data_IF_394429463968
#
_entry.id   IF_394429463968
#
_cell.length_a   1.000
_cell.length_b   1.000
_cell.length_c   1.000
_cell.angle_alpha   90.00
_cell.angle_beta   90.00
_cell.angle_gamma   90.00
#
_symmetry.space_group_name_H-M   'P 1'
#
loop_
_entity.id
_entity.type
_entity.pdbx_description
1 polymer ?
#
# COMPACT_ATOMS: atom_id res chain seq x y z
N UNK A 1 33.67 -30.21 4.37
CA UNK A 1 32.75 -30.57 3.50
C UNK A 1 31.58 -31.29 3.92
N UNK A 2 30.54 -30.67 3.23
CA UNK A 2 29.13 -31.06 3.54
C UNK A 2 28.65 -32.26 3.17
N UNK A 3 28.52 -33.16 3.76
CA UNK A 3 28.30 -34.87 2.88
C UNK A 3 26.66 -34.70 2.79
N UNK A 4 26.41 -34.57 1.27
CA UNK A 4 25.53 -34.50 0.55
C UNK A 4 24.68 -35.62 0.46
N UNK A 5 25.15 -37.10 0.71
CA UNK A 5 24.22 -38.14 0.93
C UNK A 5 23.63 -38.43 1.66
N UNK A 6 23.90 -38.01 2.88
CA UNK A 6 22.79 -37.82 4.50
C UNK A 6 21.99 -36.17 4.09
N UNK A 7 20.89 -37.03 4.09
CA UNK A 7 19.69 -36.31 4.37
C UNK A 7 20.13 -35.34 6.15
N UNK A 8 20.00 -34.04 5.90
CA UNK A 8 20.26 -33.80 7.10
C UNK A 8 18.76 -34.00 8.22
N UNK A 9 19.47 -33.97 9.58
CA UNK A 9 18.19 -34.41 10.54
C UNK A 9 17.30 -33.17 11.03
N UNK A 10 15.85 -33.66 10.63
CA UNK A 10 14.97 -32.82 10.73
C UNK A 10 15.15 -32.54 12.12
N UNK A 11 14.77 -31.52 12.66
CA UNK A 11 14.56 -30.93 13.97
C UNK A 11 12.91 -31.03 14.27
N UNK A 12 12.57 -31.50 15.50
CA UNK A 12 11.18 -31.41 15.93
C UNK A 12 11.11 -29.98 15.69
N UNK A 13 9.74 -29.83 15.33
CA UNK A 13 9.01 -28.60 15.54
C UNK A 13 8.89 -27.79 16.72
N UNK A 14 9.66 -26.69 16.77
CA UNK A 14 9.54 -25.64 18.03
C UNK A 14 8.24 -25.13 17.72
N UNK A 15 7.39 -25.52 19.53
CA UNK A 15 6.04 -24.85 19.07
C UNK A 15 6.39 -23.36 19.00
N UNK A 16 5.68 -22.90 17.75
CA UNK A 16 5.26 -21.66 18.02
C UNK A 16 4.69 -20.60 19.00
N UNK A 17 5.49 -20.03 19.65
CA UNK A 17 4.29 -19.26 20.20
C UNK A 17 4.82 -17.87 19.70
N UNK A 18 2.94 -17.72 19.48
CA UNK A 18 2.61 -16.33 18.78
C UNK A 18 2.38 -15.40 19.98
N UNK A 19 2.63 -13.90 20.30
CA UNK A 19 2.08 -13.16 20.45
C UNK A 19 0.94 -12.04 20.24
N UNK A 20 -0.06 -12.32 21.20
CA UNK A 20 -1.49 -11.78 20.64
C UNK A 20 -1.53 -10.40 20.97
N UNK A 21 -2.26 -10.27 19.67
CA UNK A 21 -2.38 -8.59 20.02
C UNK A 21 -3.15 -8.14 21.11
N UNK A 22 -2.49 -6.97 21.64
CA UNK A 22 -3.70 -6.07 22.27
C UNK A 22 -4.24 -5.32 21.84
N UNK A 23 -5.40 -4.28 22.51
CA UNK A 23 -6.37 -3.48 21.68
C UNK A 23 -6.42 -2.23 22.43
N UNK A 24 -6.64 -1.03 21.93
CA UNK A 24 -6.64 -0.11 22.58
C UNK A 24 -8.14 0.49 21.69
N UNK A 25 -8.92 1.46 22.22
CA UNK A 25 -10.58 1.82 21.20
C UNK A 25 -10.26 3.58 21.45
N UNK A 26 -9.55 4.13 20.37
CA UNK A 26 -9.76 5.79 20.84
C UNK A 26 -11.17 6.28 20.96
N UNK A 27 -11.08 7.71 21.14
CA UNK A 27 -11.74 8.10 21.37
C UNK A 27 -13.26 9.00 20.24
N UNK A 28 -12.39 8.68 19.36
CA UNK A 28 -13.13 8.68 17.54
C UNK A 28 -13.33 7.13 17.22
N UNK A 29 -13.41 6.17 18.03
CA UNK A 29 -13.74 4.92 18.18
C UNK A 29 -12.89 3.82 17.19
N UNK A 30 -11.85 4.08 16.62
CA UNK A 30 -11.06 3.74 16.07
C UNK A 30 -10.53 2.78 17.10
N UNK A 31 -10.37 1.52 16.86
CA UNK A 31 -9.44 0.14 17.55
C UNK A 31 -7.90 0.12 16.97
N UNK A 32 -6.80 0.40 17.98
CA UNK A 32 -5.48 0.42 17.43
C UNK A 32 -5.15 -1.20 18.13
N UNK A 33 -4.61 -2.27 17.66
CA UNK A 33 -4.18 -2.97 17.52
C UNK A 33 -2.36 -3.34 17.82
N UNK A 34 -2.63 -3.60 19.12
CA UNK A 34 -0.83 -3.55 19.18
C UNK A 34 -0.32 -4.78 19.46
N UNK A 35 1.20 -4.96 18.79
CA UNK A 35 1.76 -6.16 19.13
C UNK A 35 3.13 -5.68 19.63
N UNK A 36 3.65 -5.92 20.84
CA UNK A 36 4.93 -5.64 21.14
C UNK A 36 5.68 -6.83 21.27
N UNK A 37 6.24 -6.89 20.45
CA UNK A 37 7.47 -8.04 20.06
C UNK A 37 8.64 -7.74 19.54
N UNK A 38 9.99 -8.88 19.84
CA UNK A 38 11.37 -7.96 18.67
C UNK A 38 12.39 -7.30 20.03
N UNK A 39 13.18 -7.48 19.88
CA UNK A 39 14.71 -7.03 20.63
C UNK A 39 14.43 -5.29 19.74
N UNK A 40 14.41 -5.29 18.84
CA UNK A 40 14.82 -3.69 17.78
C UNK A 40 14.22 -2.64 18.67
N UNK A 41 14.68 -1.45 18.29
CA UNK A 41 14.38 0.01 18.86
C UNK A 41 13.09 0.63 17.89
N UNK A 42 12.39 -0.24 16.97
CA UNK A 42 11.61 -0.09 15.91
C UNK A 42 10.34 -0.03 16.11
N UNK A 43 9.47 0.98 15.37
CA UNK A 43 8.16 0.60 15.20
C UNK A 43 7.67 0.61 13.70
N UNK A 44 6.30 -0.05 13.96
CA UNK A 44 5.88 -0.13 12.53
C UNK A 44 4.08 0.14 12.41
N UNK A 45 3.74 1.40 12.05
CA UNK A 45 2.14 1.44 12.62
C UNK A 45 1.70 1.58 10.88
N UNK A 46 0.77 0.55 11.24
CA UNK A 46 -0.14 0.04 9.62
C UNK A 46 -1.67 0.84 9.65
N UNK A 47 -1.96 1.61 8.79
CA UNK A 47 -2.91 2.26 8.94
C UNK A 47 -4.37 1.08 7.46
N UNK A 48 -5.05 0.93 7.80
CA UNK A 48 -6.12 0.03 7.24
C UNK A 48 -7.49 1.29 6.74
N UNK A 49 -7.35 1.87 5.97
CA UNK A 49 -9.43 2.05 5.66
C UNK A 49 -9.53 1.80 4.27
N UNK A 50 -11.11 1.84 4.35
CA UNK A 50 -12.00 1.25 3.19
C UNK A 50 -11.22 1.94 1.46
N UNK A 51 -11.71 1.84 0.68
CA UNK A 51 -11.47 2.22 -0.44
C UNK A 51 -10.06 1.71 -1.09
N UNK A 52 -10.40 -0.02 -1.82
CA UNK A 52 -9.99 -0.60 -2.38
C UNK A 52 -10.33 -0.97 -3.93
N UNK A 53 -10.09 -1.69 -4.66
CA UNK A 53 -10.44 -2.43 -5.80
C UNK A 53 -11.85 -2.31 -6.10
N UNK A 54 -12.59 -2.70 -5.12
CA UNK A 54 -13.77 -3.26 -5.08
C UNK A 54 -14.65 -1.92 -4.89
N UNK A 55 -13.80 -0.62 -4.10
CA UNK A 55 -15.14 0.27 -3.92
C UNK A 55 -14.45 0.94 -4.81
N UNK A 56 -13.84 1.27 -6.42
CA UNK A 56 -13.65 1.67 -7.46
C UNK A 56 -14.88 2.07 -8.00
N UNK A 57 -14.83 3.38 -8.57
CA UNK A 57 -16.12 3.39 -9.01
C UNK A 57 -15.86 3.70 -11.09
N UNK A 58 -14.24 3.55 -11.09
CA UNK A 58 -13.17 3.60 -12.49
C UNK A 58 -12.17 2.70 -12.33
N UNK A 59 -12.03 2.15 -13.07
CA UNK A 59 -10.06 1.30 -12.79
C UNK A 59 -8.79 2.78 -12.29
N UNK A 60 -8.17 1.99 -11.18
CA UNK A 60 -7.10 2.65 -11.00
C UNK A 60 -6.98 3.75 -10.29
N UNK A 61 -7.99 4.22 -9.71
CA UNK A 61 -8.67 5.06 -8.92
C UNK A 61 -7.79 4.59 -6.96
N UNK A 62 -7.69 3.63 -6.53
CA UNK A 62 -7.23 3.21 -5.25
C UNK A 62 -5.77 3.03 -5.22
N UNK A 63 -5.59 2.51 -6.47
CA UNK A 63 -4.38 2.08 -6.86
C UNK A 63 -3.39 3.42 -7.13
N UNK A 64 -3.77 4.65 -7.84
CA UNK A 64 -3.38 6.06 -7.91
C UNK A 64 -3.45 6.59 -6.65
N UNK A 65 -4.29 6.65 -6.45
CA UNK A 65 -4.52 7.24 -4.66
C UNK A 65 -3.53 6.67 -3.53
N UNK A 66 -2.84 5.51 -3.51
CA UNK A 66 -2.04 4.96 -2.84
C UNK A 66 -0.72 5.65 -3.48
N UNK A 67 -0.50 5.10 -4.44
CA UNK A 67 0.94 5.99 -5.00
C UNK A 67 1.25 7.56 -4.71
N UNK A 68 -0.18 8.05 -4.84
CA UNK A 68 0.37 9.74 -4.68
C UNK A 68 0.59 10.19 -3.12
N UNK A 69 -0.14 9.26 -2.41
CA UNK A 69 -0.34 9.56 -0.99
C UNK A 69 0.81 9.85 -0.45
N UNK A 70 2.11 9.27 -0.77
CA UNK A 70 3.47 9.85 -0.43
C UNK A 70 4.52 10.28 -1.43
N UNK A 71 4.01 10.98 -2.17
CA UNK A 71 4.56 12.45 -2.71
C UNK A 71 4.38 13.68 -1.57
N UNK A 72 3.47 13.63 -1.52
CA UNK A 72 3.54 14.76 -0.21
C UNK A 72 2.01 15.38 -0.13
N UNK A 73 1.96 16.31 0.77
CA UNK A 73 0.62 16.81 0.96
C UNK A 73 0.53 18.38 0.98
N UNK A 74 -0.43 19.07 1.29
CA UNK A 74 -1.00 20.04 1.49
C UNK A 74 0.16 21.10 2.37
N UNK A 75 0.83 20.20 3.24
CA UNK A 75 1.87 20.68 4.47
C UNK A 75 3.05 20.48 4.36
N UNK A 76 3.41 19.67 3.52
CA UNK A 76 4.87 18.98 3.00
C UNK A 76 5.04 18.53 1.68
N UNK A 77 6.30 19.25 0.76
CA UNK A 77 6.42 18.89 -0.42
C UNK A 77 6.89 17.81 -0.85
N UNK A 78 7.40 17.13 -1.74
CA UNK A 78 7.59 16.04 -1.83
C UNK A 78 9.16 15.56 -0.97
N UNK A 79 9.71 16.49 -1.70
CA UNK A 79 11.48 16.45 -0.84
C UNK A 79 11.13 17.14 0.50
N UNK A 80 10.34 18.35 0.89
CA UNK A 80 10.82 18.45 2.62
C UNK A 80 10.10 16.88 3.42
N UNK A 81 9.15 16.47 2.69
CA UNK A 81 8.35 14.96 3.27
C UNK A 81 9.63 13.83 3.34
N UNK A 82 10.53 13.99 2.07
CA UNK A 82 12.08 13.00 1.96
C UNK A 82 12.77 13.38 2.99
N UNK A 83 13.12 14.33 3.01
CA UNK A 83 14.12 14.51 3.78
C UNK A 83 13.63 14.81 5.46
N UNK A 84 12.41 14.84 5.71
CA UNK A 84 11.95 15.07 7.11
C UNK A 84 12.07 13.34 7.52
N UNK A 85 11.67 12.59 6.77
CA UNK A 85 11.71 10.98 6.88
C UNK A 85 13.22 10.57 6.96
N UNK A 86 13.71 10.69 5.81
CA UNK A 86 15.14 10.40 6.20
C UNK A 86 16.29 10.92 7.11
N UNK A 87 15.52 11.85 7.59
CA UNK A 87 16.71 12.48 8.64
C UNK A 87 15.99 11.73 10.27
N UNK A 88 14.79 11.30 10.34
CA UNK A 88 14.63 10.43 11.50
C UNK A 88 14.88 9.17 11.34
N UNK A 89 15.42 8.43 10.16
CA UNK A 89 15.11 6.72 9.97
C UNK A 89 14.19 6.36 9.62
N UNK A 90 13.07 6.87 9.46
CA UNK A 90 11.94 5.98 8.99
C UNK A 90 11.30 6.52 7.36
N UNK A 91 10.65 5.78 6.92
CA UNK A 91 9.89 5.90 5.54
C UNK A 91 8.22 4.96 5.70
N UNK A 92 8.07 6.09 4.96
CA UNK A 92 6.47 5.54 4.80
C UNK A 92 5.64 5.20 3.12
N UNK A 93 5.15 3.88 3.12
CA UNK A 93 4.51 3.41 2.07
C UNK A 93 3.22 3.50 1.73
N UNK A 94 2.48 3.51 0.44
CA UNK A 94 0.82 2.86 0.74
C UNK A 94 0.56 1.88 -0.39
N UNK A 95 -0.10 1.12 0.40
CA UNK A 95 -0.29 0.28 -0.79
C UNK A 95 -2.04 -0.33 -1.16
N UNK A 96 -2.40 0.02 -2.10
CA UNK A 96 -4.05 -0.67 -2.38
C UNK A 96 -3.95 -2.36 -2.63
N UNK A 97 -5.27 -2.44 -1.90
CA UNK A 97 -5.85 -3.99 -1.70
C UNK A 97 -7.14 -4.08 -2.59
N UNK A 98 -7.41 -5.27 -2.07
CA UNK A 98 -9.27 -5.64 -2.90
C UNK A 98 -10.00 -5.02 -2.24
N UNK A 99 -10.41 -4.37 -0.81
CA UNK A 99 -11.36 -4.06 -0.16
C UNK A 99 -10.67 -3.19 0.82
N UNK A 100 -9.29 -2.33 1.38
CA UNK A 100 -8.96 -1.56 1.67
C UNK A 100 -7.57 -0.95 0.82
N UNK A 101 -7.31 0.27 1.40
CA UNK A 101 -5.79 0.53 1.32
C UNK A 101 -5.22 0.88 2.61
N UNK A 102 -3.92 0.11 2.82
CA UNK A 102 -3.12 0.21 3.81
C UNK A 102 -1.56 1.35 3.67
N UNK A 103 -1.65 2.18 5.41
CA UNK A 103 -0.37 2.92 4.45
C UNK A 103 0.36 2.84 6.16
N UNK A 104 1.78 2.50 5.59
CA UNK A 104 2.65 1.90 6.57
C UNK A 104 3.40 2.86 6.87
N UNK A 105 3.56 3.53 7.86
CA UNK A 105 4.91 4.30 8.69
C UNK A 105 6.13 3.30 9.61
N UNK A 106 7.11 3.04 9.09
CA UNK A 106 8.34 2.67 9.85
C UNK A 106 8.97 3.78 10.46
N UNK A 107 9.71 3.66 11.56
CA UNK A 107 10.41 5.07 12.76
C UNK A 107 11.27 3.67 13.38
N UNK A 108 12.12 4.47 13.98
CA UNK A 108 12.65 4.50 15.35
C UNK A 108 11.63 4.62 16.55
N UNK A 109 11.85 4.20 17.77
CA UNK A 109 10.08 4.70 18.64
C UNK A 109 11.43 5.70 18.76
N UNK A 110 11.87 6.31 19.40
CA UNK A 110 12.52 7.80 19.87
C UNK A 110 12.35 8.72 18.64
N UNK A 111 11.97 8.53 17.46
CA UNK A 111 11.82 9.28 16.57
C UNK A 111 10.03 9.73 15.92
N UNK A 112 9.12 8.31 16.50
CA UNK A 112 7.88 8.12 15.92
C UNK A 112 7.51 8.99 16.30
N UNK A 113 7.33 10.44 17.34
CA UNK A 113 6.29 11.79 17.33
C UNK A 113 6.93 12.91 16.55
N UNK A 114 8.11 12.47 15.47
CA UNK A 114 8.92 13.64 14.74
C UNK A 114 7.85 13.13 13.50
N UNK A 115 7.58 12.15 12.74
CA UNK A 115 7.05 12.03 12.09
C UNK A 115 6.01 11.73 11.53
N UNK A 116 4.93 11.09 12.90
CA UNK A 116 3.46 11.50 12.94
C UNK A 116 2.61 12.59 12.37
N UNK A 117 3.34 13.48 12.32
CA UNK A 117 2.47 15.41 11.83
C UNK A 117 2.20 15.08 10.15
N UNK A 118 3.71 14.45 9.84
CA UNK A 118 3.87 13.90 8.20
C UNK A 118 2.81 12.63 7.57
N UNK A 119 2.73 11.81 8.34
CA UNK A 119 1.53 10.73 8.43
C UNK A 119 0.29 11.07 8.25
N UNK A 120 0.28 12.06 9.12
CA UNK A 120 -1.35 12.73 9.70
C UNK A 120 -1.81 13.43 8.38
N UNK A 121 -0.76 14.18 7.81
CA UNK A 121 -0.87 15.35 7.16
C UNK A 121 -0.99 14.32 5.35
N UNK A 122 -0.23 13.27 5.02
CA UNK A 122 -0.50 13.12 3.54
C UNK A 122 -2.22 12.18 3.92
N UNK A 123 -2.58 11.25 5.17
CA UNK A 123 -3.98 11.07 5.04
C UNK A 123 -5.00 12.08 4.69
N UNK A 124 -5.27 13.26 5.50
CA UNK A 124 -5.82 14.33 5.57
C UNK A 124 -5.89 15.10 4.66
N UNK A 125 -4.68 15.78 3.73
CA UNK A 125 -4.70 16.20 2.68
C UNK A 125 -3.74 15.99 2.07
N UNK A 126 -3.43 14.86 1.27
CA UNK A 126 -2.51 14.61 0.13
C UNK A 126 -2.31 15.63 -1.10
N UNK A 127 -1.30 16.13 -1.65
CA UNK A 127 -1.05 16.50 -2.86
C UNK A 127 -1.26 15.65 -3.39
N UNK A 128 -1.87 16.26 -4.73
CA UNK A 128 -1.67 14.87 -6.38
C UNK A 128 -0.62 16.03 -7.10
N UNK A 129 0.18 16.02 -7.27
CA UNK A 129 0.87 17.03 -8.40
C UNK A 129 0.90 16.91 -9.23
N UNK A 130 0.11 17.58 -10.53
CA UNK A 130 0.69 17.57 -11.69
C UNK A 130 1.63 16.34 -12.19
N UNK A 131 2.81 16.56 -12.20
CA UNK A 131 3.92 16.16 -13.16
C UNK A 131 3.70 14.66 -12.50
N UNK A 132 4.11 14.40 -11.08
CA UNK A 132 4.15 13.16 -10.50
C UNK A 132 2.87 12.43 -10.69
N UNK A 133 1.60 12.74 -11.14
CA UNK A 133 0.21 11.68 -11.63
C UNK A 133 0.63 11.62 -13.29
N UNK A 134 1.41 12.20 -13.70
CA UNK A 134 1.71 11.80 -15.35
C UNK A 134 2.63 10.90 -15.56
N UNK A 135 3.49 11.11 -14.80
CA UNK A 135 4.48 10.17 -14.23
C UNK A 135 4.15 8.96 -13.88
N UNK A 136 3.28 8.56 -13.21
CA UNK A 136 2.57 7.70 -12.65
C UNK A 136 1.52 7.06 -13.58
N UNK A 137 0.96 7.53 -14.48
CA UNK A 137 0.36 7.56 -15.73
C UNK A 137 1.10 6.46 -16.87
N UNK A 138 2.17 7.02 -16.97
CA UNK A 138 3.27 6.29 -18.01
C UNK A 138 3.28 5.12 -17.27
N UNK A 139 4.43 4.93 -16.44
CA UNK A 139 4.77 4.22 -15.30
C UNK A 139 3.59 3.08 -15.61
N UNK A 140 2.03 3.35 -15.13
CA UNK A 140 1.00 2.47 -15.72
C UNK A 140 0.85 1.63 -16.85
N UNK A 141 1.03 2.25 -17.78
CA UNK A 141 0.92 1.90 -19.27
C UNK A 141 1.98 0.87 -19.15
N UNK A 142 3.33 1.42 -19.04
CA UNK A 142 4.24 0.65 -19.19
C UNK A 142 3.78 -0.75 -18.34
N UNK A 143 3.92 -0.77 -17.25
CA UNK A 143 3.80 -1.68 -16.42
C UNK A 143 2.82 -2.92 -17.02
N UNK A 144 2.00 -2.08 -17.28
CA UNK A 144 0.43 -2.87 -17.73
C UNK A 144 0.62 -3.78 -19.03
N UNK A 145 1.26 -3.22 -20.05
CA UNK A 145 2.13 -3.67 -21.40
C UNK A 145 2.91 -4.42 -20.94
N UNK A 146 3.71 -4.52 -20.31
CA UNK A 146 4.50 -5.70 -19.96
C UNK A 146 4.05 -6.65 -19.58
N UNK A 147 3.52 -6.90 -18.48
CA UNK A 147 2.41 -7.53 -18.09
C UNK A 147 1.66 -8.38 -18.83
N UNK A 148 1.08 -7.71 -19.68
CA UNK A 148 -0.16 -8.75 -21.06
C UNK A 148 0.54 -9.43 -21.65
N UNK A 149 2.47 -9.57 -21.56
CA UNK A 149 3.01 -10.54 -22.19
C UNK A 149 3.23 -11.80 -21.86
N UNK A 150 3.11 -11.64 -20.71
CA UNK A 150 3.25 -12.37 -19.63
C UNK A 150 2.23 -13.64 -19.55
N UNK A 151 2.59 -15.06 -19.51
CA UNK A 151 1.19 -15.87 -20.16
C UNK A 151 0.64 -16.03 -18.25
N UNK A 152 1.60 -15.84 -17.44
CA UNK A 152 1.34 -16.10 -16.13
C UNK A 152 0.19 -15.00 -15.87
N UNK A 153 0.57 -13.37 -15.99
CA UNK A 153 -0.80 -12.49 -15.74
C UNK A 153 -2.09 -12.77 -16.52
N UNK A 154 -1.89 -13.69 -17.79
CA UNK A 154 -2.77 -13.69 -18.74
C UNK A 154 -3.91 -15.15 -18.39
N UNK A 155 -2.81 -16.25 -17.86
CA UNK A 155 -3.71 -17.18 -17.12
C UNK A 155 -3.94 -16.75 -15.91
N UNK A 156 -4.04 -15.86 -15.32
CA UNK A 156 -4.08 -15.26 -13.64
C UNK A 156 -6.02 -14.70 -13.96
N UNK A 157 -5.31 -13.96 -14.49
CA UNK A 157 -6.66 -12.92 -15.08
C UNK A 157 -8.07 -13.53 -16.17
N UNK A 158 -7.40 -14.83 -16.83
CA UNK A 158 -8.64 -15.63 -17.25
C UNK A 158 -9.09 -16.81 -15.82
N UNK A 159 -8.27 -16.58 -15.35
CA UNK A 159 -8.95 -17.60 -14.14
C UNK A 159 -9.91 -16.43 -13.55
N UNK A 160 -9.69 -15.53 -13.30
CA UNK A 160 -10.53 -14.36 -12.22
C UNK A 160 -11.91 -13.98 -13.30
N UNK A 161 -11.40 -14.11 -14.66
CA UNK A 161 -12.59 -14.13 -15.42
C UNK A 161 -13.72 -14.99 -15.63
N UNK A 162 -13.29 -16.35 -15.40
CA UNK A 162 -13.93 -17.61 -15.12
C UNK A 162 -14.94 -17.98 -13.46
N UNK A 163 -13.96 -17.82 -12.70
CA UNK A 163 -14.33 -17.71 -11.27
C UNK A 163 -15.49 -16.65 -10.84
N UNK A 164 -14.93 -15.16 -11.15
CA UNK A 164 -15.91 -13.76 -10.79
C UNK A 164 -16.74 -13.80 -11.76
N UNK A 165 -16.72 -13.77 -13.20
CA UNK A 165 -16.66 -13.12 -14.44
C UNK A 165 -16.67 -12.24 -14.89
N UNK A 166 -16.24 -11.67 -16.40
CA UNK A 166 -15.14 -11.11 -17.20
C UNK A 166 -15.71 -9.90 -16.66
N UNK A 167 -16.85 -9.18 -15.85
CA UNK A 167 -17.05 -7.68 -15.60
C UNK A 167 -17.05 -7.91 -14.20
N UNK A 168 -16.52 -8.19 -13.63
CA UNK A 168 -16.35 -8.36 -12.02
C UNK A 168 -14.71 -7.61 -12.49
N UNK A 169 -14.50 -6.44 -11.35
CA UNK A 169 -13.39 -5.68 -10.97
C UNK A 169 -11.97 -6.80 -10.50
N UNK A 170 -12.21 -7.82 -10.44
CA UNK A 170 -11.16 -8.84 -10.14
C UNK A 170 -10.59 -9.43 -11.83
N UNK A 171 -11.37 -9.33 -12.58
CA UNK A 171 -10.75 -9.68 -14.25
C UNK A 171 -10.83 -8.90 -15.27
N UNK A 172 -10.60 -7.68 -14.47
CA UNK A 172 -10.58 -6.32 -15.04
C UNK A 172 -9.02 -6.07 -15.81
N UNK A 173 -9.22 -6.46 -17.13
CA UNK A 173 -7.79 -5.79 -17.38
C UNK A 173 -7.19 -4.82 -17.98
N UNK A 174 -6.55 -4.17 -17.01
CA UNK A 174 -6.18 -2.56 -17.40
C UNK A 174 -5.71 -2.17 -18.64
N UNK A 175 -6.25 -1.58 -19.55
CA UNK A 175 -6.02 -0.85 -20.65
C UNK A 175 -5.74 0.54 -21.08
N UNK A 176 -5.06 0.78 -22.24
CA UNK A 176 -4.39 2.07 -21.87
C UNK A 176 -5.88 3.73 -21.74
N UNK A 177 -7.11 3.26 -22.37
CA UNK A 177 -7.84 3.78 -22.41
C UNK A 177 -8.46 4.04 -21.12
N UNK A 178 -8.33 2.93 -20.08
CA UNK A 178 -8.33 2.78 -18.91
C UNK A 178 -7.27 4.56 -17.83
N UNK A 179 -6.38 3.97 -18.34
CA UNK A 179 -5.62 5.00 -17.54
C UNK A 179 -5.37 6.48 -18.03
N UNK A 180 -5.93 6.43 -19.64
CA UNK A 180 -6.37 7.79 -20.16
C UNK A 180 -7.18 9.01 -19.76
N UNK A 181 -8.67 8.06 -19.47
CA UNK A 181 -9.34 8.51 -18.60
C UNK A 181 -9.21 8.90 -17.19
N UNK A 182 -8.36 8.29 -16.70
CA UNK A 182 -8.30 8.62 -15.16
C UNK A 182 -7.68 10.06 -15.03
N UNK A 183 -8.26 11.16 -13.99
CA UNK A 183 -8.09 12.25 -14.01
C UNK A 183 -7.60 12.31 -12.28
N UNK A 184 -6.60 13.89 -11.93
CA UNK A 184 -6.27 13.97 -10.30
C UNK A 184 -7.64 14.31 -9.54
N UNK A 185 -8.36 14.71 -10.34
CA UNK A 185 -10.33 15.04 -9.94
C UNK A 185 -11.01 13.38 -9.26
N UNK A 186 -10.98 12.76 -10.24
CA UNK A 186 -11.08 11.87 -10.20
C UNK A 186 -10.47 10.52 -8.58
N UNK A 187 -8.97 10.94 -8.17
CA UNK A 187 -8.67 10.09 -7.11
C UNK A 187 -8.85 11.15 -5.95
N UNK A 188 -8.73 12.80 -6.11
CA UNK A 188 -9.61 13.10 -4.94
C UNK A 188 -10.58 13.07 -4.46
N UNK A 189 -11.61 12.56 -5.20
CA UNK A 189 -13.16 12.14 -5.19
C UNK A 189 -12.64 10.86 -4.42
N UNK A 190 -12.20 10.07 -5.32
CA UNK A 190 -11.79 8.70 -4.13
C UNK A 190 -11.53 8.96 -2.59
N UNK A 191 -10.21 9.94 -2.61
CA UNK A 191 -10.06 10.05 -0.68
C UNK A 191 -11.15 11.04 -0.42
N UNK A 192 -11.81 11.45 -0.96
CA UNK A 192 -12.69 12.24 -0.08
C UNK A 192 -13.94 11.54 0.64
N UNK A 193 -14.22 10.38 -0.45
CA UNK A 193 -15.09 9.68 -0.14
C UNK A 193 -15.13 8.44 1.15
N UNK A 194 -13.40 8.00 1.03
CA UNK A 194 -13.04 6.82 1.81
C UNK A 194 -11.58 7.31 2.80
#
# INVERSE_FOLDING_TARGET
>A
MIDRSKSPDLSTFVDLKFDYPTYVTLNNGIKVYIVNSGDQDVCKLDMLYRGGLLEETMPLQSMALASMLVHGSNEYTSEQMSELLDYNGAYMNAMSHDNFTQVSLNSLNSNLENVLPALRSVLLSPSIPEQEFDLLKMQIKSAYRNAKERVKYLSQMSCRGLYFGKKHPFAHMICDEDVERLTRDDVKAFHAEY
#
